data_IF_470513227264
#
_entry.id   IF_470513227264
#
_cell.length_a   1.000
_cell.length_b   1.000
_cell.length_c   1.000
_cell.angle_alpha   90.00
_cell.angle_beta   90.00
_cell.angle_gamma   90.00
#
_symmetry.space_group_name_H-M   'P 1'
#
loop_
_entity.id
_entity.type
_entity.pdbx_description
1 polymer ?
#
# COMPACT_ATOMS: atom_id res chain seq x y z
N UNK A 1 -11.94 18.01 -0.65
CA UNK A 1 -10.53 17.31 -1.21
C UNK A 1 -10.61 15.99 -1.25
N UNK A 2 -10.41 14.90 -2.13
CA UNK A 2 -10.39 13.73 -2.41
C UNK A 2 -9.32 13.27 -1.17
N UNK A 3 -9.61 12.25 -0.91
CA UNK A 3 -8.29 11.42 -0.33
C UNK A 3 -8.48 9.75 -0.76
N UNK A 4 -7.18 9.53 -1.17
CA UNK A 4 -7.23 7.91 -2.05
C UNK A 4 -5.82 7.36 -0.63
N UNK A 5 -5.90 6.32 0.07
CA UNK A 5 -5.00 5.33 0.31
C UNK A 5 -4.84 4.15 -0.43
N UNK A 6 -3.33 4.46 -1.00
CA UNK A 6 -3.48 2.83 -1.98
C UNK A 6 -2.63 1.82 -1.49
N UNK A 7 -3.04 1.57 0.01
CA UNK A 7 -2.86 0.22 0.94
C UNK A 7 -3.41 -0.02 1.96
N UNK A 8 -4.41 -0.57 2.49
CA UNK A 8 -4.51 -1.50 4.01
C UNK A 8 -4.62 -2.92 3.83
N UNK A 9 -4.54 -3.65 4.84
CA UNK A 9 -4.86 -4.65 4.94
C UNK A 9 -6.26 -5.12 5.54
N UNK A 10 -7.19 -4.46 5.64
CA UNK A 10 -8.58 -4.46 5.74
C UNK A 10 -8.98 -6.13 5.39
N UNK A 11 -8.96 -6.89 4.39
CA UNK A 11 -9.32 -8.09 3.80
C UNK A 11 -8.71 -9.15 5.22
N UNK A 12 -7.86 -8.70 5.30
CA UNK A 12 -6.99 -9.96 6.54
C UNK A 12 -7.78 -9.65 8.21
N UNK A 13 -8.76 -8.42 8.23
CA UNK A 13 -9.36 -8.80 9.31
C UNK A 13 -10.55 -9.19 9.18
N UNK A 14 -11.21 -8.55 7.93
CA UNK A 14 -12.50 -8.71 7.56
C UNK A 14 -12.90 -10.60 7.82
N UNK A 15 -11.40 -11.40 7.04
CA UNK A 15 -11.82 -12.65 7.49
C UNK A 15 -11.92 -13.39 8.86
N UNK A 16 -10.72 -12.96 9.51
CA UNK A 16 -10.92 -12.83 11.29
C UNK A 16 -12.11 -12.43 11.76
N UNK A 17 -12.94 -11.88 10.84
CA UNK A 17 -14.42 -12.22 11.33
C UNK A 17 -14.63 -10.28 12.03
N UNK A 18 -14.06 -9.33 11.81
CA UNK A 18 -14.50 -7.72 12.23
C UNK A 18 -15.15 -7.27 10.98
N UNK A 19 -16.16 -6.87 11.43
CA UNK A 19 -17.21 -6.36 10.89
C UNK A 19 -16.68 -4.53 10.74
N UNK A 20 -16.42 -4.74 9.36
CA UNK A 20 -16.08 -3.09 8.70
C UNK A 20 -17.28 -2.01 9.21
N UNK A 21 -18.36 -2.98 8.45
CA UNK A 21 -19.61 -1.58 8.76
C UNK A 21 -19.67 -0.57 10.29
N UNK A 22 -19.05 -1.84 11.03
CA UNK A 22 -19.12 -0.79 12.38
C UNK A 22 -18.21 -0.21 13.25
N UNK A 23 -18.17 0.63 13.86
CA UNK A 23 -17.21 1.24 14.61
C UNK A 23 -16.03 0.78 15.66
N UNK A 24 -14.72 0.05 15.10
CA UNK A 24 -14.04 -0.79 16.24
C UNK A 24 -13.12 -0.53 16.71
N UNK A 25 -13.50 -0.35 18.16
CA UNK A 25 -12.50 0.11 18.96
C UNK A 25 -11.18 -0.41 19.00
N UNK A 26 -10.01 0.44 18.57
CA UNK A 26 -8.62 -0.13 18.61
C UNK A 26 -8.51 -0.27 17.20
N UNK A 27 -9.58 -0.27 16.31
CA UNK A 27 -8.63 -0.90 15.12
C UNK A 27 -8.49 0.51 14.27
N UNK A 28 -7.60 0.19 12.79
CA UNK A 28 -6.75 1.17 12.73
C UNK A 28 -7.82 1.51 11.56
N UNK A 29 -8.25 0.31 10.84
CA UNK A 29 -9.06 0.90 9.79
C UNK A 29 -10.69 0.30 9.86
N UNK A 30 -11.95 0.89 9.57
CA UNK A 30 -13.03 0.35 9.13
C UNK A 30 -13.94 1.66 8.77
N UNK A 31 -15.14 1.47 7.72
CA UNK A 31 -15.81 2.40 7.41
C UNK A 31 -16.15 3.81 7.64
N UNK A 32 -16.46 3.66 9.37
CA UNK A 32 -16.74 5.19 9.63
C UNK A 32 -15.17 5.42 10.03
N UNK A 33 -14.20 4.90 10.50
CA UNK A 33 -12.87 5.66 10.17
C UNK A 33 -12.37 6.04 9.07
N UNK A 34 -12.46 5.56 8.46
CA UNK A 34 -12.45 5.98 7.00
C UNK A 34 -13.69 7.33 6.63
N UNK A 35 -14.77 7.36 6.96
CA UNK A 35 -15.18 8.43 6.91
C UNK A 35 -14.97 9.80 7.82
N UNK A 36 -14.47 9.41 9.02
CA UNK A 36 -14.23 10.27 9.73
C UNK A 36 -12.99 10.90 9.58
N UNK A 37 -11.94 10.56 8.91
CA UNK A 37 -10.84 10.68 8.06
C UNK A 37 -10.74 11.04 6.28
N UNK A 38 -11.67 11.19 5.96
CA UNK A 38 -12.31 12.16 4.77
C UNK A 38 -11.84 11.65 4.03
N UNK A 39 -12.03 9.82 4.10
CA UNK A 39 -11.07 9.05 3.01
C UNK A 39 -12.25 8.43 1.81
N UNK A 40 -12.09 9.01 1.13
CA UNK A 40 -13.47 8.49 -0.32
C UNK A 40 -12.81 7.23 -1.34
N UNK A 41 -11.39 7.14 -0.94
CA UNK A 41 -11.44 5.67 -1.50
C UNK A 41 -10.02 5.08 -1.12
N UNK A 42 -9.90 3.90 -1.13
CA UNK A 42 -8.58 2.86 -0.40
C UNK A 42 -8.96 1.76 -1.36
N UNK A 43 -7.68 1.34 -1.25
CA UNK A 43 -7.21 -0.11 -1.85
C UNK A 43 -6.76 -0.95 -0.71
N UNK A 44 -7.69 -2.41 -0.94
CA UNK A 44 -7.84 -3.34 0.04
C UNK A 44 -7.25 -4.53 -0.27
N UNK A 45 -5.68 -4.58 0.48
CA UNK A 45 -4.80 -5.53 -0.05
C UNK A 45 -5.61 -7.06 0.45
N UNK A 46 -5.62 -8.10 -1.02
CA UNK A 46 -5.73 -9.37 -0.37
C UNK A 46 -4.16 -9.99 -0.20
N UNK A 47 -3.95 -9.46 1.03
CA UNK A 47 -2.60 -10.24 1.48
C UNK A 47 -2.55 -11.89 1.63
N UNK A 48 -1.11 -12.25 1.38
CA UNK A 48 -1.16 -13.40 0.91
C UNK A 48 -0.03 -14.05 1.95
N UNK A 49 0.00 -14.49 3.11
CA UNK A 49 1.18 -14.68 3.76
C UNK A 49 2.29 -15.33 3.02
N UNK A 50 3.78 -15.29 3.50
CA UNK A 50 4.49 -16.68 2.77
C UNK A 50 4.80 -17.63 2.69
N UNK A 51 3.90 -18.30 4.17
CA UNK A 51 3.45 -19.38 4.59
C UNK A 51 2.75 -20.27 3.67
N UNK A 52 1.76 -19.78 3.32
CA UNK A 52 0.84 -20.22 2.03
C UNK A 52 1.65 -20.22 0.73
N UNK A 53 1.48 -21.56 -0.16
CA UNK A 53 2.09 -21.99 -1.26
C UNK A 53 1.55 -22.36 -2.44
N UNK A 54 1.51 -22.58 -3.58
CA UNK A 54 0.98 -23.18 -4.71
C UNK A 54 -1.33 -22.78 -4.50
N UNK A 55 -1.72 -23.94 -4.48
CA UNK A 55 -3.08 -23.56 -4.17
C UNK A 55 -3.94 -23.39 -3.16
N UNK A 56 -3.43 -23.31 -2.11
CA UNK A 56 -3.78 -22.72 -0.90
C UNK A 56 -3.25 -21.25 -0.86
N UNK A 57 -2.62 -20.72 -1.62
CA UNK A 57 -2.20 -19.00 -1.40
C UNK A 57 -3.28 -18.96 -2.47
N UNK A 58 -3.54 -19.19 -3.25
CA UNK A 58 -4.53 -18.89 -4.50
C UNK A 58 -6.17 -18.98 -4.12
N UNK A 59 -6.39 -20.14 -3.31
CA UNK A 59 -7.59 -20.13 -2.14
C UNK A 59 -7.98 -19.26 -1.02
N UNK A 60 -6.59 -18.67 -0.47
CA UNK A 60 -6.66 -17.95 0.45
C UNK A 60 -7.08 -16.43 0.00
N UNK A 61 -6.29 -15.57 -1.03
CA UNK A 61 -6.83 -14.75 -1.70
C UNK A 61 -8.27 -14.63 -2.26
N UNK A 62 -8.57 -15.71 -3.27
CA UNK A 62 -10.28 -16.03 -3.33
C UNK A 62 -10.96 -15.95 -1.57
N UNK A 63 -10.67 -16.19 -0.72
CA UNK A 63 -11.50 -16.42 0.41
C UNK A 63 -11.30 -14.47 0.50
N UNK A 64 -10.68 -13.83 0.60
CA UNK A 64 -10.72 -12.59 0.76
C UNK A 64 -11.31 -11.53 0.03
N UNK A 65 -11.16 -12.25 -1.37
CA UNK A 65 -12.24 -11.35 -2.29
C UNK A 65 -13.49 -11.65 -1.45
N UNK A 66 -14.02 -13.00 -1.29
CA UNK A 66 -15.09 -12.85 -0.99
C UNK A 66 -16.37 -12.80 0.16
N UNK A 67 -14.97 -12.62 1.03
CA UNK A 67 -15.29 -12.12 2.47
C UNK A 67 -15.33 -10.19 2.45
N UNK A 68 -14.66 -9.74 1.63
CA UNK A 68 -14.41 -8.36 1.49
C UNK A 68 -15.44 -7.88 0.31
N UNK A 69 -16.19 -8.86 -0.70
CA UNK A 69 -17.18 -8.55 -1.10
C UNK A 69 -18.15 -8.59 -0.57
N UNK A 70 -18.38 -9.57 0.58
CA UNK A 70 -19.79 -9.94 1.04
C UNK A 70 -19.50 -8.95 2.40
N UNK A 71 -18.91 -8.31 2.61
CA UNK A 71 -18.84 -7.00 3.63
C UNK A 71 -19.15 -5.12 2.69
N UNK A 72 -18.39 -5.59 1.76
CA UNK A 72 -18.93 -3.97 1.20
C UNK A 72 -19.95 -3.80 0.28
N UNK A 73 -20.61 -5.23 0.05
CA UNK A 73 -21.92 -5.47 -0.79
C UNK A 73 -22.96 -5.19 0.39
N UNK A 74 -23.03 -5.16 1.81
CA UNK A 74 -24.02 -4.98 2.91
C UNK A 74 -23.52 -3.68 3.35
N UNK A 75 -22.62 -2.94 3.20
CA UNK A 75 -22.39 -1.23 3.95
C UNK A 75 -23.03 -0.34 2.74
N UNK A 76 -23.78 0.15 3.24
CA UNK A 76 -24.39 1.20 2.59
C UNK A 76 -23.53 2.76 2.16
N UNK A 77 -22.41 2.44 3.17
CA UNK A 77 -21.39 3.98 3.07
C UNK A 77 -20.00 3.22 2.13
N UNK A 78 -20.06 2.10 1.19
CA UNK A 78 -19.42 1.48 0.61
C UNK A 78 -19.31 1.35 -0.97
N UNK A 79 -19.11 1.08 -1.59
CA UNK A 79 -18.97 0.71 -3.07
C UNK A 79 -17.87 -0.11 -3.33
N UNK A 80 -17.85 -1.12 -4.92
CA UNK A 80 -16.52 -1.56 -5.41
C UNK A 80 -16.19 -0.34 -6.84
N UNK A 81 -15.06 0.27 -6.81
CA UNK A 81 -14.21 0.45 -7.79
C UNK A 81 -13.18 -0.25 -8.43
N UNK A 82 -13.36 0.51 -9.65
CA UNK A 82 -12.29 -0.39 -10.44
C UNK A 82 -11.43 0.60 -11.27
N UNK A 83 -11.64 1.44 -11.54
CA UNK A 83 -11.70 2.76 -12.37
C UNK A 83 -11.41 4.09 -12.05
N UNK A 84 -10.78 5.51 -12.60
CA UNK A 84 -11.36 6.82 -11.64
C UNK A 84 -12.84 6.95 -12.08
N UNK A 85 -13.51 6.69 -12.76
CA UNK A 85 -14.87 6.79 -13.35
C UNK A 85 -15.85 6.13 -12.55
N UNK A 86 -15.65 4.89 -12.05
CA UNK A 86 -16.58 4.62 -10.81
C UNK A 86 -15.88 5.35 -9.35
N UNK A 87 -14.67 5.51 -9.59
CA UNK A 87 -14.50 6.30 -7.84
C UNK A 87 -15.25 7.40 -7.90
N UNK A 88 -14.86 8.27 -9.03
CA UNK A 88 -15.81 9.63 -9.14
C UNK A 88 -17.25 9.24 -8.72
N UNK A 89 -17.95 8.24 -9.51
CA UNK A 89 -19.42 7.80 -9.05
C UNK A 89 -19.75 7.53 -7.74
N UNK A 90 -19.23 6.50 -7.16
CA UNK A 90 -19.34 6.91 -6.00
C UNK A 90 -18.95 7.68 -4.59
N UNK A 91 -18.17 8.95 -5.17
CA UNK A 91 -17.57 10.42 -4.40
C UNK A 91 -19.44 10.85 -4.60
N UNK A 92 -19.60 11.20 -5.68
CA UNK A 92 -20.77 11.77 -5.98
C UNK A 92 -22.22 11.43 -5.35
N UNK A 93 -22.14 9.73 -5.17
CA UNK A 93 -22.92 9.23 -4.00
C UNK A 93 -22.77 9.26 -2.63
N UNK A 94 -21.67 9.79 -2.66
CA UNK A 94 -21.16 9.69 -0.82
C UNK A 94 -21.17 8.72 -0.17
N UNK A 95 -19.99 7.58 -1.38
CA UNK A 95 -20.02 6.22 -0.64
C UNK A 95 -18.23 6.53 -0.72
N UNK A 96 -17.79 5.66 0.00
CA UNK A 96 -15.86 5.45 -0.02
C UNK A 96 -15.92 4.26 -1.21
N UNK A 97 -14.93 4.25 -2.14
CA UNK A 97 -14.50 3.82 -2.89
C UNK A 97 -13.60 2.84 -2.84
N UNK A 98 -14.08 1.29 -2.69
CA UNK A 98 -13.27 0.14 -2.14
C UNK A 98 -12.58 -0.49 -3.41
N UNK A 99 -11.44 0.05 -3.44
CA UNK A 99 -10.47 -1.03 -4.35
C UNK A 99 -9.91 -2.11 -4.09
N UNK A 100 -9.70 -2.83 -5.31
CA UNK A 100 -8.48 -4.52 -4.77
C UNK A 100 -7.25 -4.08 -5.11
N UNK A 101 -6.34 -5.08 -4.32
CA UNK A 101 -4.90 -5.05 -4.64
C UNK A 101 -4.70 -6.42 -4.13
N UNK A 102 -3.72 -7.05 -4.66
CA UNK A 102 -3.44 -8.71 -4.37
C UNK A 102 -1.83 -8.20 -3.86
N UNK A 103 -1.61 -8.39 -2.65
CA UNK A 103 -0.33 -8.58 -1.98
C UNK A 103 0.37 -9.70 -2.29
N UNK A 104 1.47 -9.74 -2.50
CA UNK A 104 2.11 -11.08 -2.74
C UNK A 104 1.70 -11.84 -3.66
N UNK A 105 2.02 -11.99 -5.17
CA UNK A 105 2.21 -12.21 -6.07
C UNK A 105 1.94 -14.20 -6.06
N UNK A 106 2.87 -14.58 -5.16
CA UNK A 106 2.55 -16.16 -5.14
C UNK A 106 1.32 -16.68 -5.10
N UNK A 107 0.20 -16.03 -5.01
CA UNK A 107 -1.00 -16.66 -5.44
C UNK A 107 -1.26 -16.45 -6.58
N UNK A 108 -0.56 -16.28 -7.70
CA UNK A 108 -1.00 -16.22 -9.09
C UNK A 108 -0.02 -17.99 -9.08
N UNK A 109 0.45 -19.06 -8.70
CA UNK A 109 1.65 -19.65 -9.14
C UNK A 109 2.23 -19.85 -10.40
N UNK A 110 2.15 -19.74 -11.68
CA UNK A 110 2.77 -19.68 -12.92
C UNK A 110 1.54 -19.38 -13.88
N UNK A 111 0.73 -18.97 -13.55
CA UNK A 111 -0.90 -19.16 -14.48
C UNK A 111 -1.43 -18.15 -14.43
N UNK A 112 -1.26 -17.25 -15.37
CA UNK A 112 -1.83 -16.11 -15.75
C UNK A 112 -3.27 -16.14 -16.28
N UNK A 113 -4.15 -17.35 -16.35
CA UNK A 113 -5.01 -17.41 -16.05
C UNK A 113 -5.97 -16.77 -14.26
N UNK A 114 -5.24 -17.02 -13.73
CA UNK A 114 -5.30 -16.66 -12.08
C UNK A 114 -5.18 -14.79 -12.27
N UNK A 115 -4.35 -14.26 -12.96
CA UNK A 115 -4.12 -13.22 -13.11
C UNK A 115 -5.63 -12.78 -13.63
N UNK A 116 -5.82 -13.09 -15.03
CA UNK A 116 -6.80 -12.58 -15.60
C UNK A 116 -8.46 -12.86 -14.92
N UNK A 117 -9.10 -13.88 -14.17
CA UNK A 117 -9.85 -14.23 -12.83
C UNK A 117 -9.80 -13.06 -12.44
N UNK A 118 -8.83 -12.53 -11.67
CA UNK A 118 -8.32 -11.38 -10.20
C UNK A 118 -8.70 -10.07 -11.02
N UNK A 119 -8.42 -9.65 -12.33
CA UNK A 119 -8.43 -8.13 -12.79
C UNK A 119 -9.86 -8.67 -13.07
N UNK A 120 -10.69 -9.34 -13.76
CA UNK A 120 -11.96 -9.34 -14.19
C UNK A 120 -13.04 -8.92 -12.81
N UNK A 121 -12.30 -9.77 -11.63
CA UNK A 121 -13.17 -9.26 -10.42
C UNK A 121 -13.15 -8.28 -9.45
N UNK A 122 -12.07 -7.18 -10.06
CA UNK A 122 -11.94 -5.91 -9.72
C UNK A 122 -10.10 -5.59 -9.10
N UNK A 123 -9.55 -6.92 -8.79
CA UNK A 123 -8.02 -6.37 -8.65
C UNK A 123 -7.66 -5.44 -9.67
N UNK A 124 -6.57 -4.23 -9.32
CA UNK A 124 -5.79 -3.61 -9.97
C UNK A 124 -4.62 -3.32 -9.68
N UNK A 125 -4.14 -4.01 -8.96
CA UNK A 125 -2.64 -3.95 -8.85
C UNK A 125 -2.14 -5.26 -8.01
N UNK A 126 -0.91 -5.73 -8.57
CA UNK A 126 -0.44 -6.98 -8.17
C UNK A 126 0.86 -6.73 -7.25
N UNK A 127 1.17 -6.57 -6.12
CA UNK A 127 2.55 -6.51 -5.38
C UNK A 127 3.04 -7.89 -5.70
N UNK A 128 4.14 -7.68 -6.46
CA UNK A 128 5.21 -8.77 -7.23
C UNK A 128 5.28 -9.70 -5.94
N UNK A 129 5.73 -9.09 -4.44
CA UNK A 129 6.38 -10.37 -3.81
C UNK A 129 6.21 -9.76 -1.98
N UNK A 130 6.57 -10.55 -1.27
CA UNK A 130 6.51 -9.73 0.41
C UNK A 130 7.35 -9.61 1.25
N UNK A 131 7.32 -10.65 2.19
CA UNK A 131 8.61 -10.62 3.33
C UNK A 131 9.59 -11.66 2.61
N UNK A 132 9.38 -12.58 1.26
CA UNK A 132 10.41 -13.86 1.25
C UNK A 132 10.56 -13.98 -0.61
N UNK A 133 11.46 -13.90 -1.34
CA UNK A 133 11.54 -14.35 -2.45
C UNK A 133 10.40 -15.48 -2.51
N UNK A 134 9.46 -15.45 -4.04
CA UNK A 134 8.66 -16.04 -4.45
C UNK A 134 8.87 -16.15 -6.40
N UNK A 135 8.14 -17.47 -6.73
CA UNK A 135 8.11 -17.48 -8.31
C UNK A 135 8.06 -16.23 -9.10
N UNK A 136 8.14 -15.49 -8.52
CA UNK A 136 7.86 -13.72 -9.41
C UNK A 136 9.24 -13.35 -9.37
N UNK A 137 9.90 -12.97 -8.00
CA UNK A 137 11.26 -12.23 -7.77
C UNK A 137 11.87 -12.11 -6.66
N UNK A 138 12.85 -11.43 -6.33
CA UNK A 138 13.02 -11.43 -4.95
C UNK A 138 12.62 -10.33 -4.39
N UNK A 139 12.09 -10.46 -2.94
CA UNK A 139 12.03 -9.53 -1.39
C UNK A 139 13.30 -8.85 -1.37
N UNK A 140 12.98 -7.33 -0.76
CA UNK A 140 13.70 -6.39 0.06
C UNK A 140 14.29 -7.50 1.20
N UNK A 141 13.73 -8.51 1.43
CA UNK A 141 13.89 -9.53 2.80
C UNK A 141 14.29 -10.77 2.33
N UNK A 142 14.23 -11.04 1.42
CA UNK A 142 14.48 -12.17 0.87
C UNK A 142 15.73 -12.72 0.67
N UNK A 143 16.66 -13.48 0.00
CA UNK A 143 17.43 -14.04 0.10
C UNK A 143 18.53 -14.08 -1.19
N UNK A 144 17.35 -13.50 -2.31
CA UNK A 144 18.17 -13.28 -3.67
C UNK A 144 18.18 -14.08 -4.21
N UNK A 145 17.04 -15.23 -4.53
CA UNK A 145 16.96 -16.17 -5.32
C UNK A 145 17.35 -16.11 -6.94
N UNK A 146 17.21 -15.01 -7.30
CA UNK A 146 16.72 -14.56 -8.73
C UNK A 146 17.87 -13.54 -9.62
N UNK A 147 18.50 -13.10 -8.40
CA UNK A 147 19.13 -11.26 -8.42
C UNK A 147 18.27 -10.23 -9.04
N UNK A 148 16.91 -10.25 -8.78
CA UNK A 148 16.01 -9.50 -9.71
C UNK A 148 14.62 -10.53 -10.10
N UNK A 149 14.02 -9.77 -11.17
CA UNK A 149 13.07 -11.12 -11.89
C UNK A 149 13.23 -12.42 -12.46
N UNK A 150 12.20 -13.21 -11.81
CA UNK A 150 12.67 -14.64 -12.30
C UNK A 150 12.51 -14.72 -14.02
N UNK A 151 12.59 -15.73 -14.78
CA UNK A 151 11.81 -15.55 -15.96
C UNK A 151 10.40 -15.54 -16.13
N UNK A 152 9.61 -16.27 -15.16
CA UNK A 152 7.80 -16.72 -15.20
C UNK A 152 7.73 -14.47 -15.11
N UNK A 153 8.24 -14.31 -13.64
CA UNK A 153 8.40 -12.73 -13.32
C UNK A 153 8.31 -11.74 -14.56
N UNK A 154 9.46 -11.83 -15.48
CA UNK A 154 9.62 -11.49 -16.98
C UNK A 154 8.32 -11.55 -17.95
N UNK A 155 7.65 -12.78 -17.96
CA UNK A 155 6.70 -12.71 -18.47
C UNK A 155 5.22 -11.67 -17.67
N UNK A 156 5.14 -12.33 -16.28
CA UNK A 156 4.57 -11.60 -15.38
C UNK A 156 4.14 -10.41 -15.69
N UNK A 157 4.93 -9.55 -15.80
CA UNK A 157 5.21 -8.05 -16.11
C UNK A 157 4.94 -7.50 -17.29
N UNK A 158 4.88 -8.21 -18.45
CA UNK A 158 4.24 -7.96 -19.64
C UNK A 158 2.68 -8.20 -20.10
N UNK A 159 2.39 -9.58 -19.25
CA UNK A 159 0.86 -9.60 -19.16
C UNK A 159 0.51 -8.60 -18.49
N UNK A 160 1.23 -8.31 -17.00
CA UNK A 160 0.11 -7.18 -16.46
C UNK A 160 0.25 -5.63 -17.40
N UNK A 161 1.06 -5.40 -18.03
CA UNK A 161 0.61 -4.35 -18.88
C UNK A 161 -0.25 -4.31 -19.77
N UNK A 162 -0.12 -5.87 -20.52
CA UNK A 162 -1.06 -6.26 -21.52
C UNK A 162 -2.79 -5.85 -21.14
N UNK A 163 -3.08 -6.50 -19.87
CA UNK A 163 -4.50 -6.35 -19.51
C UNK A 163 -4.70 -5.32 -18.62
N UNK A 164 -3.48 -4.12 -18.57
CA UNK A 164 -3.79 -2.70 -17.71
C UNK A 164 -3.69 -3.21 -16.63
N UNK A 165 -3.54 -4.07 -15.68
CA UNK A 165 -2.92 -4.34 -14.05
C UNK A 165 -1.52 -3.51 -13.27
N UNK A 166 -1.73 -2.60 -12.65
CA UNK A 166 -0.66 -2.39 -12.11
C UNK A 166 0.33 -3.32 -11.38
N UNK A 167 1.47 -2.64 -11.56
CA UNK A 167 2.67 -3.45 -10.97
C UNK A 167 2.58 -2.69 -9.64
N UNK A 168 2.96 -3.62 -8.78
CA UNK A 168 3.14 -2.63 -7.52
C UNK A 168 4.86 -3.46 -6.56
N UNK A 169 5.75 -2.80 -6.94
CA UNK A 169 6.59 -2.58 -6.55
C UNK A 169 7.33 -2.75 -5.31
N UNK A 170 6.43 -2.52 -4.42
CA UNK A 170 6.15 -2.14 -2.86
C UNK A 170 7.13 -3.93 -2.31
N UNK A 171 7.93 -4.02 -1.57
CA UNK A 171 8.24 -5.48 -0.99
C UNK A 171 9.54 -5.65 -1.75
N UNK A 172 9.81 -5.18 -3.24
CA UNK A 172 10.90 -5.51 -3.89
C UNK A 172 11.96 -5.56 -3.47
N UNK A 173 12.72 -6.47 -3.90
CA UNK A 173 14.83 -5.96 -3.76
C UNK A 173 14.71 -4.60 -4.93
N UNK A 174 15.91 -3.84 -4.43
CA UNK A 174 16.49 -3.29 -5.66
C UNK A 174 16.47 -3.61 -6.96
N UNK A 175 17.11 -4.79 -7.19
CA UNK A 175 17.42 -5.02 -8.29
C UNK A 175 15.91 -5.64 -9.31
N UNK A 176 14.82 -5.94 -8.11
CA UNK A 176 13.61 -6.66 -8.85
C UNK A 176 12.96 -5.18 -9.41
N UNK A 177 13.14 -4.16 -8.38
CA UNK A 177 12.40 -2.95 -9.21
C UNK A 177 13.28 -2.48 -10.31
N UNK A 178 14.42 -2.04 -10.54
CA UNK A 178 15.57 -1.96 -11.33
C UNK A 178 14.79 -3.07 -12.82
N UNK A 179 14.55 -4.62 -12.67
CA UNK A 179 13.91 -5.37 -13.57
C UNK A 179 12.88 -4.60 -14.10
N UNK A 180 11.94 -4.22 -13.49
CA UNK A 180 10.34 -3.91 -13.35
C UNK A 180 10.57 -2.43 -14.60
N UNK A 181 11.18 -1.86 -14.14
CA UNK A 181 11.40 -0.60 -14.95
C UNK A 181 12.00 -0.42 -16.25
N UNK A 182 12.85 -1.43 -16.68
CA UNK A 182 13.51 -2.05 -17.68
C UNK A 182 12.76 -2.67 -18.73
N UNK A 183 11.44 -3.11 -18.08
CA UNK A 183 10.93 -4.28 -19.37
C UNK A 183 9.24 -3.54 -18.76
N UNK A 184 8.76 -2.82 -18.59
CA UNK A 184 7.64 -1.98 -18.25
C UNK A 184 7.49 -1.35 -18.94
N UNK A 185 6.05 -0.94 -20.35
CA UNK A 185 5.84 -0.43 -20.71
C UNK A 185 4.88 0.84 -19.85
N UNK A 186 4.46 0.27 -18.93
CA UNK A 186 3.22 1.24 -17.84
C UNK A 186 3.97 1.07 -16.77
N UNK A 187 3.52 2.79 -16.04
CA UNK A 187 3.61 2.86 -14.82
C UNK A 187 3.84 2.37 -13.61
N UNK A 188 4.79 2.12 -12.72
CA UNK A 188 4.96 1.49 -12.13
C UNK A 188 4.41 1.94 -10.47
N UNK A 189 4.01 1.26 -9.80
CA UNK A 189 3.57 1.78 -8.41
C UNK A 189 3.95 1.16 -7.02
N UNK A 190 4.40 2.27 -6.38
CA UNK A 190 5.39 2.02 -4.81
C UNK A 190 4.23 2.07 -3.50
N UNK A 191 3.34 1.24 -3.69
CA UNK A 191 2.44 1.80 -3.33
C UNK A 191 2.44 2.48 -1.61
N UNK A 192 3.07 1.39 -1.07
CA UNK A 192 3.11 2.00 0.74
C UNK A 192 4.50 1.91 1.18
N UNK A 193 5.56 2.34 1.40
CA UNK A 193 7.18 2.39 1.48
C UNK A 193 7.60 3.97 1.83
N UNK A 194 8.81 4.19 2.03
CA UNK A 194 9.23 5.29 2.51
C UNK A 194 10.41 5.46 1.89
N UNK A 195 11.25 7.02 1.90
CA UNK A 195 12.70 7.29 1.67
C UNK A 195 13.56 6.62 2.36
N UNK A 196 14.58 6.04 1.72
CA UNK A 196 16.02 4.93 2.41
C UNK A 196 16.82 5.95 2.63
N UNK A 197 17.04 7.28 2.27
CA UNK A 197 17.58 8.62 2.71
C UNK A 197 17.36 9.30 3.81
N UNK A 198 16.09 8.90 4.12
CA UNK A 198 15.73 9.14 5.63
C UNK A 198 15.87 8.51 6.75
N UNK A 199 15.24 7.22 6.24
CA UNK A 199 15.43 6.38 7.39
C UNK A 199 15.97 5.13 6.89
N UNK A 200 17.01 4.29 7.19
CA UNK A 200 17.74 3.33 6.03
C UNK A 200 17.44 1.80 6.02
N UNK A 201 15.70 1.40 6.89
CA UNK A 201 14.94 0.25 6.53
C UNK A 201 15.26 -0.02 5.03
N UNK A 202 15.50 -1.67 5.14
CA UNK A 202 15.22 -2.05 3.80
C UNK A 202 14.08 -2.01 2.50
N UNK A 203 13.16 -1.72 3.49
CA UNK A 203 11.73 -1.67 2.87
C UNK A 203 11.39 -0.48 1.80
N UNK A 204 12.28 1.17 2.38
CA UNK A 204 12.36 1.85 1.64
C UNK A 204 13.13 1.85 0.06
N UNK A 205 12.79 2.61 -0.30
CA UNK A 205 13.59 2.82 -1.90
C UNK A 205 14.24 3.88 -1.67
N UNK A 206 15.80 3.61 -2.28
CA UNK A 206 16.66 4.85 -2.77
C UNK A 206 16.12 5.52 -3.52
N UNK A 207 16.70 6.72 -3.31
CA UNK A 207 16.18 7.87 -4.27
C UNK A 207 15.96 8.29 -5.46
N UNK A 208 17.23 7.22 -5.90
CA UNK A 208 16.98 6.88 -7.30
C UNK A 208 16.07 6.11 -7.62
N UNK A 209 15.38 4.69 -7.30
CA UNK A 209 14.93 4.35 -7.76
C UNK A 209 13.28 5.00 -7.41
N UNK A 210 12.85 5.38 -6.59
CA UNK A 210 12.17 6.63 -6.37
C UNK A 210 11.91 7.68 -7.51
N UNK A 211 12.84 8.13 -7.56
CA UNK A 211 13.13 8.83 -8.97
C UNK A 211 12.93 8.39 -10.51
N UNK A 212 13.57 7.32 -10.29
CA UNK A 212 13.10 6.11 -11.73
C UNK A 212 11.57 6.12 -12.25
N UNK A 213 11.08 5.51 -10.77
CA UNK A 213 9.62 5.20 -11.02
C UNK A 213 8.33 7.04 -11.12
N UNK A 214 9.04 7.34 -10.38
CA UNK A 214 8.78 8.66 -11.19
C UNK A 214 8.87 9.21 -12.70
N UNK A 215 9.67 9.15 -13.20
CA UNK A 215 10.67 9.67 -14.56
C UNK A 215 9.32 8.37 -15.60
N UNK A 216 9.07 6.99 -14.95
CA UNK A 216 8.24 6.31 -15.73
C UNK A 216 6.80 6.83 -15.48
N UNK A 217 6.43 7.83 -15.36
CA UNK A 217 4.62 7.94 -14.51
C UNK A 217 4.00 7.47 -12.94
N UNK A 218 4.84 6.76 -12.82
CA UNK A 218 4.16 6.33 -11.64
C UNK A 218 3.96 7.49 -10.50
N UNK A 219 3.78 6.06 -9.36
CA UNK A 219 3.33 7.01 -8.18
C UNK A 219 4.13 5.95 -7.05
N UNK A 220 5.09 7.13 -5.83
CA UNK A 220 4.75 6.56 -4.54
C UNK A 220 4.24 6.95 -3.01
N UNK A 221 3.60 5.97 -2.93
CA UNK A 221 2.88 6.01 -1.35
C UNK A 221 3.68 5.93 -0.56
N UNK A 222 3.28 6.93 0.43
CA UNK A 222 4.18 6.86 1.87
C UNK A 222 3.38 6.51 2.76
N UNK A 223 4.03 5.38 3.15
CA UNK A 223 3.53 4.84 4.66
C UNK A 223 3.74 5.32 6.22
N UNK A 224 2.89 5.06 6.75
CA UNK A 224 2.38 5.30 8.14
C UNK A 224 3.36 4.11 9.44
N UNK A 225 3.82 3.34 8.69
CA UNK A 225 4.74 2.36 9.54
C UNK A 225 6.20 2.88 10.70
N UNK A 226 6.01 2.87 11.80
CA UNK A 226 6.93 3.93 12.29
C UNK A 226 8.40 3.19 12.29
N UNK A 227 8.84 1.60 11.47
CA UNK A 227 10.49 1.48 11.88
C UNK A 227 10.96 2.06 10.27
N UNK A 228 9.76 2.04 9.52
CA UNK A 228 10.19 2.88 7.79
C UNK A 228 10.31 4.48 8.03
N UNK A 229 9.63 5.04 8.66
CA UNK A 229 9.64 6.87 9.08
C UNK A 229 10.86 7.04 10.20
N UNK A 230 11.76 6.44 10.76
CA UNK A 230 12.77 6.57 11.68
C UNK A 230 13.53 5.34 11.87
N UNK A 231 14.79 5.59 12.09
CA UNK A 231 15.81 5.09 12.30
C UNK A 231 15.94 4.36 13.54
N UNK A 232 15.67 5.85 14.33
CA UNK A 232 15.86 5.79 16.26
C UNK A 232 15.08 4.84 16.81
N UNK A 233 13.70 5.42 16.06
CA UNK A 233 12.21 4.18 16.66
C UNK A 233 12.76 2.49 16.25
N UNK A 234 12.89 2.37 15.22
CA UNK A 234 13.86 0.75 14.83
C UNK A 234 14.67 0.43 15.71
N UNK A 235 15.70 1.12 15.84
CA UNK A 235 16.50 0.75 16.50
C UNK A 235 16.25 0.59 18.31
N UNK A 236 15.47 1.57 18.66
CA UNK A 236 15.41 1.73 20.00
C UNK A 236 14.14 0.40 20.11
N UNK A 237 13.36 -0.14 19.62
CA UNK A 237 12.10 -1.01 19.10
C UNK A 237 13.20 -2.44 19.26
N UNK A 238 14.27 -2.82 18.30
CA UNK A 238 15.31 -4.06 18.39
C UNK A 238 15.54 -3.93 19.86
N UNK A 239 16.46 -2.78 20.33
CA UNK A 239 17.33 -2.67 21.54
C UNK A 239 15.78 -3.06 22.65
N UNK A 240 15.27 -2.69 22.59
CA UNK A 240 14.05 -3.09 23.80
C UNK A 240 13.72 -4.46 24.38
N UNK A 241 14.05 -5.53 23.41
CA UNK A 241 13.44 -6.69 23.83
C UNK A 241 11.97 -6.95 23.34
N UNK A 242 11.38 -5.95 23.37
CA UNK A 242 9.64 -5.88 22.95
C UNK A 242 9.02 -6.97 22.04
N UNK A 243 8.25 -7.77 22.56
CA UNK A 243 8.12 -8.90 21.28
C UNK A 243 6.81 -8.98 20.94
N UNK A 244 6.34 -9.05 19.70
CA UNK A 244 4.99 -9.15 19.25
C UNK A 244 3.85 -9.53 20.34
N UNK A 245 2.73 -8.73 20.07
CA UNK A 245 1.54 -8.81 21.29
C UNK A 245 2.09 -7.50 22.18
N UNK A 246 2.87 -6.89 21.99
CA UNK A 246 3.26 -5.75 23.34
C UNK A 246 2.57 -4.63 22.42
N UNK A 247 2.09 -4.18 21.46
CA UNK A 247 2.08 -2.94 20.76
C UNK A 247 1.62 -1.90 21.92
N UNK A 248 1.14 -2.61 22.91
CA UNK A 248 0.84 -0.72 23.89
C UNK A 248 2.28 -0.19 24.29
N UNK A 249 3.51 -1.33 24.51
CA UNK A 249 4.43 -0.74 25.05
C UNK A 249 5.76 -0.23 24.28
N UNK A 250 4.83 -0.88 22.93
CA UNK A 250 6.16 0.03 21.52
C UNK A 250 5.55 1.53 21.41
N UNK A 251 4.23 1.44 21.20
CA UNK A 251 3.53 2.52 21.06
C UNK A 251 4.27 3.96 22.18
N UNK A 252 4.31 3.36 23.23
CA UNK A 252 4.91 4.19 24.89
C UNK A 252 6.26 4.23 24.47
N UNK A 253 7.51 3.80 23.50
CA UNK A 253 8.56 3.99 23.01
C UNK A 253 9.03 5.61 22.81
N UNK A 254 9.76 6.63 23.61
CA UNK A 254 10.30 7.93 23.53
C UNK A 254 10.31 8.49 21.89
N UNK A 255 11.21 7.41 21.39
CA UNK A 255 11.57 7.25 20.03
C UNK A 255 10.50 7.40 19.02
N UNK A 256 9.23 7.33 19.35
CA UNK A 256 8.11 6.65 18.23
C UNK A 256 7.85 8.03 17.56
N UNK A 257 7.94 7.82 16.23
CA UNK A 257 7.79 9.42 14.93
C UNK A 257 5.90 9.42 15.83
N UNK A 258 6.04 10.80 15.31
CA UNK A 258 5.00 11.48 14.94
C UNK A 258 3.90 11.92 13.46
N UNK A 259 3.52 12.52 13.28
CA UNK A 259 3.20 12.76 11.83
C UNK A 259 4.26 13.67 11.11
N UNK A 260 4.72 14.05 11.45
CA UNK A 260 5.83 14.91 11.52
C UNK A 260 6.93 14.50 10.49
N UNK A 261 7.31 12.82 11.10
CA UNK A 261 8.40 12.20 10.09
C UNK A 261 6.82 11.76 8.94
N UNK A 262 6.27 11.52 8.86
CA UNK A 262 5.39 11.26 7.14
C UNK A 262 5.78 12.38 6.63
N UNK A 263 4.97 13.90 7.18
CA UNK A 263 5.33 15.05 6.40
C UNK A 263 6.92 15.00 6.11
N UNK A 264 7.72 15.08 6.57
CA UNK A 264 8.78 14.80 6.18
C UNK A 264 9.50 13.62 4.96
N UNK A 265 9.15 12.41 4.93
CA UNK A 265 9.02 11.62 4.02
C UNK A 265 8.33 11.76 2.57
N UNK A 266 7.12 12.54 2.76
CA UNK A 266 6.65 13.01 1.84
C UNK A 266 7.12 14.03 1.27
N UNK A 267 7.80 15.06 2.36
CA UNK A 267 8.55 16.29 1.57
C UNK A 267 9.68 15.85 0.90
N UNK A 268 10.37 14.70 1.33
CA UNK A 268 11.65 14.34 0.56
C UNK A 268 11.22 13.57 -0.47
N UNK A 269 10.24 12.92 -0.79
CA UNK A 269 9.47 12.25 -2.05
C UNK A 269 9.02 13.18 -3.20
N UNK A 270 8.96 14.49 -2.75
CA UNK A 270 8.64 15.46 -3.39
C UNK A 270 9.78 16.33 -4.10
N UNK A 271 10.84 15.91 -3.29
CA UNK A 271 11.72 16.79 -3.93
C UNK A 271 12.49 16.12 -4.95
N UNK A 272 12.35 14.40 -4.97
CA UNK A 272 12.98 13.50 -5.30
C UNK A 272 12.30 13.01 -6.49
N UNK A 273 10.93 13.13 -6.62
CA UNK A 273 9.96 12.72 -7.38
C UNK A 273 9.16 13.61 -7.97
N UNK A 274 9.08 14.95 -8.05
CA UNK A 274 8.15 16.01 -8.42
C UNK A 274 6.95 15.59 -7.68
N UNK A 275 6.00 16.80 -7.09
CA UNK A 275 4.77 16.30 -6.14
C UNK A 275 3.47 15.81 -6.82
N UNK A 276 3.85 15.31 -8.21
CA UNK A 276 2.51 14.81 -8.88
C UNK A 276 3.18 13.37 -9.42
N UNK A 277 4.01 12.81 -8.10
CA UNK A 277 4.24 11.56 -8.38
C UNK A 277 4.39 10.85 -6.81
N UNK A 278 3.84 11.42 -6.24
CA UNK A 278 3.78 11.19 -4.55
C UNK A 278 2.54 10.85 -3.87
N UNK A 279 2.24 9.70 -3.29
CA UNK A 279 0.66 9.75 -2.80
C UNK A 279 1.05 8.69 -1.64
N UNK A 280 -0.02 8.39 -0.84
CA UNK A 280 -0.13 7.83 0.51
C UNK A 280 -0.64 6.47 0.70
N UNK A 281 0.10 5.54 0.93
CA UNK A 281 -0.53 4.24 1.54
C UNK A 281 -0.02 3.72 3.09
N UNK A 282 -0.62 3.73 3.69
CA UNK A 282 -0.56 3.33 5.23
C UNK A 282 -0.44 2.11 5.94
N UNK A 283 -0.98 1.21 4.81
CA UNK A 283 -0.18 -0.21 5.33
C UNK A 283 -1.13 -0.03 6.63
N UNK A 284 -2.09 0.07 7.01
CA UNK A 284 -3.38 0.51 8.23
C UNK A 284 -3.62 -0.89 8.09
N UNK A 285 -3.81 -1.38 9.20
CA UNK A 285 -4.36 -3.28 9.47
C UNK A 285 -3.18 -3.88 8.76
N UNK A 286 -2.20 -3.55 8.72
CA UNK A 286 -0.94 -4.27 8.36
C UNK A 286 0.26 -4.31 8.99
N UNK A 287 -0.03 -3.30 10.08
CA UNK A 287 0.88 -3.06 10.83
C UNK A 287 0.56 -2.92 12.26
N UNK A 288 1.50 -3.02 12.82
CA UNK A 288 1.14 -3.25 14.50
C UNK A 288 0.80 -2.24 15.39
N UNK A 289 2.15 -1.01 15.02
CA UNK A 289 2.07 -0.01 15.85
C UNK A 289 1.99 1.36 14.64
N UNK A 290 1.26 2.29 15.23
CA UNK A 290 1.36 3.39 14.36
C UNK A 290 1.65 4.67 14.67
N UNK A 291 2.23 5.78 14.20
CA UNK A 291 3.05 6.86 14.84
C UNK A 291 1.89 7.96 15.48
N UNK A 292 2.55 8.63 16.40
CA UNK A 292 1.55 9.49 17.25
C UNK A 292 1.16 10.32 16.26
N UNK A 293 -0.36 10.55 16.90
CA UNK A 293 -1.37 11.17 15.96
C UNK A 293 -2.20 10.78 14.64
N UNK A 294 -1.34 9.25 14.31
CA UNK A 294 -1.80 8.80 13.33
C UNK A 294 -2.31 7.43 13.51
N UNK A 295 -3.74 7.06 14.41
CA UNK A 295 -3.33 5.86 15.14
C UNK A 295 -4.54 4.76 14.49
N UNK A 296 -5.28 5.70 13.31
CA UNK A 296 -6.25 5.20 12.23
C UNK A 296 -6.53 5.58 11.55
N UNK A 297 -7.39 6.02 10.33
CA UNK A 297 -7.61 5.91 9.21
C UNK A 297 -8.24 7.70 9.47
N UNK A 298 -8.75 7.78 10.30
CA UNK A 298 -9.83 8.62 10.96
C UNK A 298 -8.63 10.08 11.23
N UNK A 299 -7.33 10.01 11.24
CA UNK A 299 -6.36 10.67 11.35
C UNK A 299 -5.80 11.35 9.81
N UNK A 300 -5.98 10.74 8.61
CA UNK A 300 -5.51 11.30 7.51
C UNK A 300 -6.37 12.57 7.39
N UNK A 301 -7.39 13.24 7.52
CA UNK A 301 -7.63 14.57 7.52
C UNK A 301 -6.64 15.74 8.41
N UNK A 302 -5.82 14.84 8.93
CA UNK A 302 -4.69 15.93 9.53
C UNK A 302 -3.92 15.71 8.94
N UNK A 303 -3.45 15.18 7.45
CA UNK A 303 -2.13 15.18 6.85
C UNK A 303 -1.96 16.60 5.44
N UNK A 304 -3.49 17.27 5.48
CA UNK A 304 -3.49 18.27 4.17
C UNK A 304 -2.82 19.57 5.29
N UNK A 305 -3.40 19.59 6.22
CA UNK A 305 -2.79 20.87 7.04
C UNK A 305 -1.36 20.42 7.39
N UNK A 306 -0.87 19.29 7.94
CA UNK A 306 0.61 19.30 8.53
C UNK A 306 1.10 19.47 6.73
N UNK A 307 0.99 19.36 5.94
CA UNK A 307 1.30 19.22 4.27
C UNK A 307 1.68 20.84 3.63
N UNK A 308 0.58 21.67 4.01
CA UNK A 308 0.05 23.05 4.28
C UNK A 308 1.25 23.69 4.95
N UNK A 309 1.29 23.54 6.30
CA UNK A 309 2.15 23.94 7.05
C UNK A 309 3.77 23.77 7.00
N UNK A 310 3.77 22.80 6.43
CA UNK A 310 5.37 22.29 5.95
C UNK A 310 6.12 23.01 3.97
N UNK A 311 4.94 23.89 3.79
CA UNK A 311 4.96 24.53 2.57
C UNK A 311 4.72 24.45 1.21
N UNK A 312 3.89 22.72 1.16
CA UNK A 312 3.34 22.88 0.17
C UNK A 312 1.89 23.85 -0.62
N UNK A 313 2.19 24.05 -2.00
CA UNK A 313 0.79 24.30 -2.20
C UNK A 313 -0.28 23.36 -2.49
N UNK A 314 -1.81 23.90 -2.45
CA UNK A 314 -2.75 23.32 -1.90
C UNK A 314 -2.81 22.32 -3.55
N UNK A 315 -2.88 23.00 -4.61
CA UNK A 315 -2.33 21.48 -5.93
C UNK A 315 -1.76 20.58 -5.70
N UNK A 316 -0.11 20.34 -5.07
CA UNK A 316 0.03 19.50 -4.80
C UNK A 316 -0.54 18.71 -3.67
N UNK A 317 -0.97 19.15 -2.55
CA UNK A 317 -1.41 18.62 -1.80
C UNK A 317 -2.68 17.37 -1.84
N UNK A 318 -3.74 18.14 -3.06
CA UNK A 318 -4.83 17.77 -3.71
C UNK A 318 -4.39 16.42 -4.57
N UNK A 319 -3.04 16.58 -5.04
CA UNK A 319 -2.43 15.63 -6.08
C UNK A 319 -1.65 14.09 -4.99
N UNK A 320 -1.21 14.92 -4.02
CA UNK A 320 -0.97 13.80 -2.94
C UNK A 320 -2.03 13.01 -2.33
N UNK A 321 -2.68 13.93 -1.90
CA UNK A 321 -3.89 13.19 -0.76
C UNK A 321 -4.33 12.28 -2.06
N UNK A 322 -4.59 12.40 -3.11
CA UNK A 322 -5.23 10.73 -3.88
C UNK A 322 -5.30 11.57 -5.47
N UNK A 323 -5.11 11.92 -6.22
CA UNK A 323 -5.42 12.20 -7.61
C UNK A 323 -4.59 11.72 -8.54
N UNK A 324 -3.03 12.03 -8.10
CA UNK A 324 -1.48 11.28 -8.22
C UNK A 324 -2.15 9.65 -8.25
N UNK A 325 -2.65 8.85 -7.97
CA UNK A 325 -2.73 7.66 -8.08
C UNK A 325 -4.42 7.73 -8.73
N UNK A 326 -4.98 8.15 -8.12
CA UNK A 326 -6.58 7.94 -8.77
C UNK A 326 -6.27 8.44 -10.60
N UNK A 327 -4.87 8.97 -10.98
CA UNK A 327 -4.82 8.99 -12.96
C UNK A 327 -4.38 7.66 -13.20
N UNK A 328 -3.77 6.88 -12.42
CA UNK A 328 -3.23 5.86 -12.73
C UNK A 328 -4.83 4.64 -13.21
N UNK A 329 -5.96 4.73 -12.75
CA UNK A 329 -6.86 3.87 -12.90
C UNK A 329 -7.62 4.41 -14.33
#
# INVERSE_FOLDING_TARGET
>A
MFILDSHCDAPMQMIRGRDYCKDNEGAQVDFPKLRRGGVDASFFALYIPASLKGADATAHAYSLLSETTRQVERCEYASFAADAASVRANLEEGRISVLLGLENGSALQEDFDILCDLYAKGVRYVTLTHSEDNQICDSCTGQGTWGGLSPFGRELVREMNRIGMLIDVAHCSDATVRDCLEISDSPLVYTHGCCRSLSSHRRNLPDDLLSAIAHGGGVVGMSVYPCFLSDAYASELESSGLKEGEWDKMMELPSLPGIDAMVSHIMKAVEVCGGEHVGIGTDYDGIEVTPRGMQSASALCLLPRALKEAGLSSSLIEGIMGENFLRLL
#
